data_IF_507856673893
#
_entry.id   IF_507856673893
#
_cell.length_a   1.000
_cell.length_b   1.000
_cell.length_c   1.000
_cell.angle_alpha   90.00
_cell.angle_beta   90.00
_cell.angle_gamma   90.00
#
_symmetry.space_group_name_H-M   'P 1'
#
loop_
_entity.id
_entity.type
_entity.pdbx_description
1 polymer ?
#
# COMPACT_ATOMS: atom_id res chain seq x y z
N UNK A 1 -17.06 47.99 -25.09
CA UNK A 1 -17.53 46.88 -26.17
C UNK A 1 -17.01 45.47 -25.54
N UNK A 2 -17.58 44.81 -25.01
CA UNK A 2 -17.67 43.58 -24.21
C UNK A 2 -17.51 42.00 -25.29
N UNK A 3 -16.48 41.26 -25.36
CA UNK A 3 -16.71 40.05 -26.37
C UNK A 3 -16.67 39.01 -25.15
N UNK A 4 -17.93 38.58 -24.47
CA UNK A 4 -17.69 37.27 -23.91
C UNK A 4 -17.83 35.99 -24.69
N UNK A 5 -16.57 35.79 -24.55
CA UNK A 5 -16.29 34.32 -25.71
C UNK A 5 -16.59 33.17 -24.48
N UNK A 6 -17.42 32.55 -24.85
CA UNK A 6 -18.32 30.91 -24.46
C UNK A 6 -17.49 29.85 -24.58
N UNK A 7 -17.19 29.63 -23.31
CA UNK A 7 -16.29 27.77 -23.65
C UNK A 7 -17.48 27.22 -23.43
N UNK A 8 -17.55 26.26 -24.65
CA UNK A 8 -18.32 25.31 -24.74
C UNK A 8 -17.55 23.81 -24.08
N UNK A 9 -18.14 23.36 -23.02
CA UNK A 9 -17.70 22.12 -22.20
C UNK A 9 -18.58 21.25 -23.02
N UNK A 10 -17.70 20.77 -23.59
CA UNK A 10 -18.11 19.02 -24.56
C UNK A 10 -18.31 17.82 -23.62
N UNK A 11 -18.77 17.78 -22.49
CA UNK A 11 -19.09 16.56 -21.91
C UNK A 11 -19.34 15.17 -22.58
N UNK A 12 -17.82 14.33 -22.72
CA UNK A 12 -17.80 13.25 -23.54
C UNK A 12 -18.36 12.17 -22.41
N UNK A 13 -19.82 12.09 -22.60
CA UNK A 13 -20.62 10.70 -21.82
C UNK A 13 -19.95 9.39 -22.83
N UNK A 14 -18.96 8.96 -21.50
CA UNK A 14 -18.58 7.73 -21.90
C UNK A 14 -19.82 6.64 -21.86
N UNK A 15 -20.58 6.09 -22.56
CA UNK A 15 -21.17 5.15 -22.54
C UNK A 15 -20.43 3.92 -22.33
N UNK A 16 -20.96 2.90 -20.93
CA UNK A 16 -19.82 2.24 -20.57
C UNK A 16 -21.08 1.05 -21.31
N UNK A 17 -20.19 0.35 -22.36
CA UNK A 17 -20.42 -0.85 -23.20
C UNK A 17 -20.45 -1.56 -22.35
N UNK A 18 -21.73 -2.24 -21.87
CA UNK A 18 -22.10 -3.77 -21.00
C UNK A 18 -21.11 -5.12 -22.27
N UNK A 19 -19.90 -4.89 -22.63
CA UNK A 19 -19.18 -6.29 -22.97
C UNK A 19 -19.58 -7.10 -22.00
N UNK A 20 -20.50 -8.14 -22.29
CA UNK A 20 -21.08 -9.56 -21.38
C UNK A 20 -19.64 -10.45 -21.72
N UNK A 21 -19.10 -9.95 -20.66
CA UNK A 21 -17.67 -11.31 -20.19
C UNK A 21 -18.22 -12.27 -19.99
N UNK A 22 -18.19 -13.75 -21.71
CA UNK A 22 -18.41 -14.48 -20.85
C UNK A 22 -17.43 -15.43 -19.40
N UNK A 23 -18.41 -15.80 -18.71
CA UNK A 23 -17.91 -16.16 -17.04
C UNK A 23 -16.68 -17.27 -17.59
N UNK A 24 -15.54 -16.50 -17.59
CA UNK A 24 -14.21 -17.51 -17.44
C UNK A 24 -14.56 -18.16 -15.96
N UNK A 25 -14.43 -19.02 -15.37
CA UNK A 25 -14.01 -19.30 -13.96
C UNK A 25 -13.20 -18.96 -13.70
N UNK A 26 -13.84 -17.56 -13.10
CA UNK A 26 -12.21 -16.82 -12.02
C UNK A 26 -11.65 -17.72 -10.83
N UNK A 27 -10.69 -18.07 -10.51
CA UNK A 27 -10.28 -19.05 -9.58
C UNK A 27 -10.97 -17.55 -8.32
N UNK A 28 -11.31 -18.52 -7.42
CA UNK A 28 -11.39 -17.81 -5.99
C UNK A 28 -10.74 -17.25 -5.47
N UNK A 29 -10.63 -15.84 -5.21
CA UNK A 29 -9.83 -15.13 -4.41
C UNK A 29 -9.13 -15.94 -3.35
N UNK A 30 -7.57 -15.51 -2.92
CA UNK A 30 -7.02 -16.00 -2.25
C UNK A 30 -7.31 -15.92 -0.56
N UNK A 31 -7.11 -16.98 0.03
CA UNK A 31 -8.09 -16.70 1.96
C UNK A 31 -6.87 -15.49 2.18
N UNK A 32 -5.53 -15.34 2.35
CA UNK A 32 -4.45 -14.23 1.86
C UNK A 32 -3.40 -13.73 0.81
N UNK A 33 -2.83 -12.86 0.72
CA UNK A 33 -1.70 -12.33 0.31
C UNK A 33 -0.45 -12.31 1.65
N UNK A 34 0.50 -13.34 1.49
CA UNK A 34 2.00 -12.89 1.86
C UNK A 34 2.85 -11.62 1.35
N UNK A 35 3.42 -10.15 1.87
CA UNK A 35 4.18 -9.94 1.13
C UNK A 35 5.73 -10.08 2.10
N UNK A 36 6.68 -9.82 1.21
CA UNK A 36 8.30 -10.40 1.75
C UNK A 36 8.85 -9.55 0.69
N UNK A 37 9.74 -8.38 1.23
CA UNK A 37 10.00 -7.28 0.59
C UNK A 37 11.45 -6.72 1.59
N UNK A 38 11.89 -5.55 0.60
CA UNK A 38 12.14 -4.58 1.38
C UNK A 38 12.07 -2.95 1.03
N UNK A 39 12.39 -2.44 2.23
CA UNK A 39 12.05 -0.90 2.32
C UNK A 39 13.11 0.08 2.58
N UNK A 40 12.84 1.38 2.20
CA UNK A 40 13.39 2.23 2.30
C UNK A 40 12.48 3.85 2.90
N UNK A 41 13.11 4.18 3.48
CA UNK A 41 12.55 5.52 4.26
C UNK A 41 13.30 6.71 4.48
N UNK A 42 12.81 8.07 4.06
CA UNK A 42 12.90 9.44 4.29
C UNK A 42 12.70 10.42 5.24
N UNK A 43 13.49 10.51 6.26
CA UNK A 43 12.72 11.97 6.63
C UNK A 43 12.65 13.37 6.02
N UNK A 44 11.25 13.27 6.12
CA UNK A 44 11.73 14.77 5.30
C UNK A 44 11.96 16.23 6.59
N UNK A 45 11.97 15.65 7.59
CA UNK A 45 12.77 17.16 8.52
C UNK A 45 14.12 17.01 8.75
N UNK A 46 14.79 15.89 8.85
CA UNK A 46 15.85 15.46 9.66
C UNK A 46 16.84 14.96 8.23
N UNK A 47 16.53 14.71 7.34
CA UNK A 47 17.06 14.46 5.95
C UNK A 47 17.47 13.16 5.97
N UNK A 48 17.64 12.17 7.01
CA UNK A 48 17.80 10.69 7.39
C UNK A 48 17.48 10.00 6.49
N UNK A 49 17.74 8.85 5.93
CA UNK A 49 17.46 7.54 5.70
C UNK A 49 17.73 6.57 6.56
N UNK A 50 16.52 5.37 6.33
CA UNK A 50 17.01 3.86 6.89
C UNK A 50 16.30 3.25 5.49
N UNK A 51 16.48 1.98 5.88
CA UNK A 51 16.52 0.93 5.55
C UNK A 51 16.32 -0.64 6.08
N UNK A 52 15.51 -1.69 5.34
CA UNK A 52 15.32 -2.67 6.41
C UNK A 52 14.34 -3.23 5.57
N UNK A 53 13.75 -4.61 6.19
CA UNK A 53 13.13 -5.59 5.25
C UNK A 53 11.67 -5.26 5.33
N UNK A 54 10.62 -5.54 4.92
CA UNK A 54 9.06 -5.59 5.23
C UNK A 54 8.61 -6.91 4.76
N UNK A 55 7.48 -7.01 5.68
CA UNK A 55 6.70 -8.64 6.20
C UNK A 55 5.39 -8.18 6.36
N UNK A 56 4.46 -8.35 5.27
CA UNK A 56 2.70 -7.78 5.65
C UNK A 56 2.01 -9.58 5.31
N UNK A 57 0.78 -8.90 5.61
CA UNK A 57 -0.09 -10.26 5.50
C UNK A 57 -1.27 -9.52 5.01
N UNK A 58 -2.15 -9.83 3.60
CA UNK A 58 -3.29 -9.13 3.15
C UNK A 58 -4.70 -10.16 3.39
N UNK A 59 -5.56 -10.30 3.58
CA UNK A 59 -6.48 -10.34 3.62
C UNK A 59 -8.06 -9.25 3.07
N UNK A 60 -8.78 -9.79 1.90
CA UNK A 60 -9.80 -9.61 1.44
C UNK A 60 -11.30 -9.99 2.38
N UNK A 61 -11.60 -9.13 3.24
CA UNK A 61 -12.82 -8.87 4.37
C UNK A 61 -14.13 -8.60 2.91
N UNK A 62 -13.81 -7.76 2.21
CA UNK A 62 -15.07 -7.51 1.21
C UNK A 62 -14.48 -7.53 -0.12
N UNK A 63 -14.97 -8.32 -1.15
CA UNK A 63 -14.53 -8.16 -2.27
C UNK A 63 -14.29 -6.98 -3.35
N UNK A 64 -13.53 -6.45 -3.78
CA UNK A 64 -13.59 -5.33 -4.63
C UNK A 64 -13.68 -4.32 -3.80
N UNK A 65 -13.78 -4.10 -2.52
CA UNK A 65 -13.65 -2.97 -1.66
C UNK A 65 -12.80 -2.45 -0.51
N UNK A 66 -12.73 -3.62 0.21
CA UNK A 66 -12.07 -3.60 1.12
C UNK A 66 -10.72 -4.82 1.09
N UNK A 67 -9.88 -4.10 1.68
CA UNK A 67 -8.73 -5.38 1.73
C UNK A 67 -7.85 -4.57 3.50
N UNK A 68 -7.86 -5.69 4.20
CA UNK A 68 -6.96 -5.40 5.17
C UNK A 68 -5.41 -5.95 5.36
N UNK A 69 -4.52 -5.21 5.45
CA UNK A 69 -3.27 -5.77 5.79
C UNK A 69 -2.87 -5.14 7.18
N UNK A 70 -2.21 -6.22 8.00
CA UNK A 70 -1.55 -5.92 8.87
C UNK A 70 0.40 -6.70 8.28
N UNK A 71 1.13 -5.20 8.66
CA UNK A 71 2.62 -4.94 8.45
C UNK A 71 3.55 -4.67 9.26
N UNK A 72 4.74 -5.10 9.35
CA UNK A 72 5.95 -4.89 10.27
C UNK A 72 7.32 -4.18 9.42
N UNK A 73 7.36 -3.63 9.56
CA UNK A 73 9.04 -3.12 8.70
C UNK A 73 10.14 -2.82 9.49
N UNK A 74 11.67 -3.46 10.22
CA UNK A 74 12.06 -3.21 10.74
C UNK A 74 13.15 -2.17 9.86
N UNK A 75 13.17 -1.04 10.34
CA UNK A 75 13.99 0.04 9.82
C UNK A 75 15.43 0.20 10.08
N UNK A 76 16.63 0.21 9.49
CA UNK A 76 18.01 0.51 10.19
C UNK A 76 18.27 1.66 9.91
N UNK A 77 19.06 2.56 10.38
CA UNK A 77 19.93 3.65 10.97
C UNK A 77 21.48 3.24 11.31
N UNK A 78 22.35 4.31 11.28
CA UNK A 78 23.84 4.35 12.06
C UNK A 78 23.41 4.17 13.41
N UNK A 79 23.11 4.27 13.88
CA UNK A 79 22.68 4.18 15.40
C UNK A 79 21.10 4.07 15.76
N UNK A 80 20.46 4.19 14.78
CA UNK A 80 18.82 3.80 15.71
C UNK A 80 18.91 2.90 14.99
N UNK A 81 17.51 1.72 15.27
CA UNK A 81 16.49 0.80 15.10
C UNK A 81 15.10 1.08 15.23
N UNK A 82 14.38 1.10 14.20
CA UNK A 82 12.87 1.61 13.90
C UNK A 82 11.99 0.40 13.42
N UNK A 83 11.12 0.09 14.74
CA UNK A 83 10.36 -1.27 13.67
C UNK A 83 8.91 -0.41 13.66
N UNK A 84 8.38 -0.14 12.41
CA UNK A 84 6.85 0.09 11.84
C UNK A 84 5.68 -0.82 12.26
N UNK A 85 4.78 -1.16 12.88
CA UNK A 85 4.06 -2.12 12.75
C UNK A 85 2.80 -1.06 12.71
N UNK A 86 1.89 -1.52 11.00
CA UNK A 86 1.00 -1.24 10.71
C UNK A 86 -0.54 -1.41 10.81
N UNK A 87 -1.54 -1.16 10.57
CA UNK A 87 -2.89 -1.69 10.45
C UNK A 87 -3.65 -1.01 8.80
N UNK A 88 -3.49 -1.09 7.72
CA UNK A 88 -3.63 -0.46 6.60
C UNK A 88 -5.53 -1.50 6.24
N UNK A 89 -6.30 -0.41 5.84
CA UNK A 89 -7.45 -0.46 5.14
C UNK A 89 -7.07 -0.09 3.94
N UNK A 90 -7.52 -0.94 2.96
CA UNK A 90 -7.00 -0.55 1.54
C UNK A 90 -7.75 -0.67 0.75
N UNK A 91 -8.27 0.35 0.05
CA UNK A 91 -9.43 0.10 -1.47
C UNK A 91 -8.83 -0.29 -2.70
N UNK A 92 -8.77 -1.23 -3.01
CA UNK A 92 -8.62 -2.04 -4.03
C UNK A 92 -8.96 -1.79 -5.52
N UNK A 93 -9.11 -1.38 -6.84
CA UNK A 93 -9.17 -1.33 -8.39
C UNK A 93 -7.99 -2.22 -9.14
N UNK A 94 -9.08 -2.75 -10.39
CA UNK A 94 -8.35 -3.46 -10.97
C UNK A 94 -8.07 -3.00 -12.35
N UNK A 95 -6.87 -2.31 -12.42
CA UNK A 95 -6.26 -1.86 -13.94
C UNK A 95 -6.49 -2.97 -15.19
N UNK A 96 -6.19 -3.74 -14.68
CA UNK A 96 -5.95 -4.83 -15.65
C UNK A 96 -5.90 -6.00 -14.72
N UNK A 97 -5.86 -7.58 -15.65
CA UNK A 97 -6.17 -8.76 -15.53
C UNK A 97 -4.46 -9.02 -14.51
N UNK A 98 -3.73 -8.30 -15.19
CA UNK A 98 -2.20 -8.86 -14.11
C UNK A 98 -2.03 -7.76 -13.21
N UNK A 99 -2.51 -6.70 -13.04
CA UNK A 99 -2.06 -4.94 -12.39
C UNK A 99 -3.24 -4.60 -11.83
N UNK A 100 -3.43 -4.55 -10.29
CA UNK A 100 -4.09 -3.78 -9.17
C UNK A 100 -3.45 -2.76 -8.87
N UNK A 101 -4.28 -2.04 -8.11
CA UNK A 101 -3.66 -0.99 -7.64
C UNK A 101 -4.99 -0.51 -6.15
N UNK A 102 -4.38 -0.32 -5.39
CA UNK A 102 -4.58 0.13 -3.96
C UNK A 102 -4.50 1.91 -3.23
N UNK A 103 -5.53 1.83 -2.75
CA UNK A 103 -5.07 3.20 -1.77
C UNK A 103 -5.78 2.58 -0.41
N UNK A 104 -4.54 2.78 0.66
CA UNK A 104 -4.30 2.50 1.90
C UNK A 104 -4.24 3.18 2.79
N UNK A 105 -4.59 3.43 4.06
CA UNK A 105 -5.09 4.45 5.31
C UNK A 105 -4.71 3.68 6.62
N UNK A 106 -4.10 3.60 7.15
CA UNK A 106 -3.93 2.83 8.43
C UNK A 106 -3.09 3.65 10.11
N UNK A 107 -3.75 3.15 11.17
CA UNK A 107 -2.63 3.48 12.05
C UNK A 107 -1.32 2.91 12.11
N UNK A 108 -0.12 3.30 12.49
CA UNK A 108 0.86 3.20 12.59
C UNK A 108 1.67 3.28 14.37
N UNK A 109 2.11 1.72 14.13
CA UNK A 109 2.66 1.96 16.08
C UNK A 109 4.45 2.01 15.38
N UNK A 110 4.88 2.92 15.84
CA UNK A 110 6.94 3.43 15.76
C UNK A 110 7.05 2.97 17.16
N UNK A 111 7.74 1.59 17.00
CA UNK A 111 9.12 1.67 18.07
C UNK A 111 10.55 1.66 17.22
N UNK A 112 11.05 2.73 17.97
CA UNK A 112 12.09 3.44 17.85
C UNK A 112 13.47 2.73 19.25
N UNK A 113 14.37 2.32 19.02
CA UNK A 113 15.59 2.67 19.90
C UNK A 113 16.86 2.86 19.16
N UNK A 114 17.27 3.97 19.68
CA UNK A 114 18.61 4.68 19.49
C UNK A 114 19.16 5.40 20.66
N UNK A 115 20.62 5.39 20.62
CA UNK A 115 21.63 4.78 21.74
C UNK A 115 20.86 4.80 22.85
N UNK A 116 20.15 3.08 23.48
CA UNK A 116 20.01 3.07 23.91
C UNK A 116 18.68 3.05 24.82
N UNK A 117 17.99 4.37 24.36
CA UNK A 117 16.78 4.77 24.52
C UNK A 117 15.94 4.46 24.02
N UNK A 118 14.78 4.11 24.24
CA UNK A 118 13.58 2.78 23.80
C UNK A 118 12.56 3.87 23.62
N UNK A 119 11.57 4.14 22.56
CA UNK A 119 10.65 5.69 22.53
C UNK A 119 9.38 4.54 21.60
N UNK A 120 8.35 4.44 22.09
CA UNK A 120 7.23 4.16 21.27
C UNK A 120 5.78 5.39 20.85
N UNK A 121 5.96 5.44 19.69
CA UNK A 121 4.79 6.72 19.34
C UNK A 121 3.42 6.11 18.04
N UNK A 122 2.68 6.75 18.06
CA UNK A 122 1.76 6.59 17.20
C UNK A 122 1.52 7.47 16.20
N UNK A 123 1.76 7.03 14.89
CA UNK A 123 1.65 7.36 13.97
C UNK A 123 0.38 7.18 13.23
N UNK A 124 0.20 7.33 11.80
CA UNK A 124 -0.70 7.27 10.71
C UNK A 124 -0.39 7.14 9.51
N UNK A 125 -0.40 5.97 8.82
CA UNK A 125 0.38 5.99 7.27
C UNK A 125 -0.94 5.98 6.28
N UNK A 126 -0.29 6.41 4.60
CA UNK A 126 -0.73 6.30 3.57
C UNK A 126 -0.39 5.67 2.61
N UNK A 127 -0.45 4.72 2.19
CA UNK A 127 0.30 3.69 0.59
C UNK A 127 -0.68 4.08 -0.49
N UNK A 128 0.47 3.92 -1.17
CA UNK A 128 -0.35 3.73 -2.81
C UNK A 128 0.33 2.27 -3.50
N UNK A 129 -0.23 0.88 -3.56
CA UNK A 129 0.15 -0.35 -3.32
C UNK A 129 0.22 -0.56 -4.94
N UNK A 130 0.52 -1.32 -5.69
CA UNK A 130 0.98 -1.43 -7.02
C UNK A 130 1.19 -2.87 -6.74
N UNK A 131 -0.26 -3.94 -7.12
CA UNK A 131 0.30 -5.10 -7.15
C UNK A 131 0.75 -6.15 -8.74
N UNK A 132 1.56 -6.22 -8.82
CA UNK A 132 1.86 -7.46 -10.37
C UNK A 132 1.79 -8.73 -10.38
N UNK A 133 0.98 -9.50 -11.04
CA UNK A 133 0.68 -10.88 -11.33
C UNK A 133 0.99 -11.36 -12.82
N UNK A 134 2.30 -11.86 -12.74
CA UNK A 134 2.58 -12.36 -14.41
C UNK A 134 1.91 -13.65 -14.51
N UNK A 135 0.97 -14.33 -13.30
CA UNK A 135 0.08 -15.66 -14.01
C UNK A 135 -1.14 -14.89 -13.80
N UNK A 136 -2.06 -15.11 -14.46
CA UNK A 136 -3.46 -14.93 -14.32
C UNK A 136 -4.25 -15.76 -13.15
N UNK A 137 -3.51 -17.17 -12.22
CA UNK A 137 -3.59 -17.55 -11.28
C UNK A 137 -3.20 -17.15 -10.57
N UNK A 138 -2.55 -15.99 -9.81
CA UNK A 138 -1.93 -14.97 -8.95
C UNK A 138 -1.75 -15.29 -7.87
N UNK A 139 -1.00 -16.34 -7.95
CA UNK A 139 -0.03 -17.22 -6.92
C UNK A 139 1.02 -16.57 -6.40
N UNK A 140 1.93 -16.13 -7.50
CA UNK A 140 3.03 -15.34 -6.99
C UNK A 140 2.98 -13.97 -8.10
N UNK A 141 3.16 -13.05 -7.28
CA UNK A 141 3.60 -11.65 -7.65
C UNK A 141 4.63 -10.97 -7.04
N UNK A 142 4.37 -9.62 -7.67
CA UNK A 142 5.59 -8.65 -6.85
C UNK A 142 4.85 -7.12 -6.63
N UNK A 143 5.22 -6.28 -5.65
CA UNK A 143 4.26 -5.24 -5.26
C UNK A 143 5.76 -4.10 -5.41
N UNK A 144 4.73 -3.07 -5.03
CA UNK A 144 5.18 -1.60 -4.93
C UNK A 144 4.56 -0.89 -4.42
N UNK A 145 5.42 -0.31 -3.19
CA UNK A 145 3.95 0.50 -2.53
C UNK A 145 4.86 1.81 -1.54
N UNK A 146 5.05 2.54 -2.33
CA UNK A 146 4.78 4.31 -2.00
C UNK A 146 3.92 3.98 -1.03
N UNK A 147 4.91 4.72 -0.14
CA UNK A 147 4.04 5.70 1.56
C UNK A 147 4.12 7.13 1.94
N UNK A 148 3.78 7.39 3.32
CA UNK A 148 3.50 8.45 3.42
C UNK A 148 2.97 8.41 5.24
N UNK A 149 4.35 8.59 5.42
CA UNK A 149 3.94 8.48 7.44
C UNK A 149 3.76 9.65 8.03
N UNK A 150 3.41 9.75 9.29
CA UNK A 150 2.96 11.00 10.07
C UNK A 150 2.87 10.44 11.60
N UNK A 151 4.06 11.03 12.77
CA UNK A 151 4.53 10.90 13.56
C UNK A 151 3.04 11.62 14.46
N UNK A 152 2.62 11.21 15.38
CA UNK A 152 1.87 12.08 16.10
C UNK A 152 1.89 12.24 17.44
N UNK A 153 3.87 11.84 17.54
CA UNK A 153 4.86 12.57 18.63
C UNK A 153 5.17 13.62 18.73
N UNK A 154 5.65 13.77 20.57
CA UNK A 154 6.19 15.32 19.78
C UNK A 154 7.35 16.07 19.32
N UNK A 155 7.07 16.67 18.22
CA UNK A 155 7.69 16.75 16.89
C UNK A 155 7.22 16.24 15.47
N UNK A 156 6.39 16.01 15.71
CA UNK A 156 5.17 15.98 14.02
C UNK A 156 6.51 15.18 13.36
N UNK A 157 6.77 14.05 13.30
CA UNK A 157 8.09 13.97 12.19
C UNK A 157 7.04 12.92 10.99
N UNK A 158 7.86 13.64 9.83
CA UNK A 158 7.14 13.48 8.84
C UNK A 158 8.06 12.30 7.82
N UNK A 159 7.63 10.94 7.47
CA UNK A 159 8.71 10.33 6.72
C UNK A 159 8.16 10.00 4.81
N UNK A 160 8.53 9.67 4.30
CA UNK A 160 8.59 9.26 3.01
C UNK A 160 9.08 7.65 2.81
N UNK A 161 8.27 6.79 2.45
CA UNK A 161 8.71 5.24 2.63
C UNK A 161 8.41 4.83 1.07
N UNK A 162 9.12 3.81 1.02
CA UNK A 162 8.89 2.85 -0.41
C UNK A 162 9.35 1.49 0.04
N UNK A 163 8.27 0.57 0.19
CA UNK A 163 8.22 -0.70 0.06
C UNK A 163 8.35 -1.26 -0.96
N UNK A 164 8.89 -2.78 -1.14
CA UNK A 164 8.79 -3.78 -2.60
C UNK A 164 9.04 -5.11 -2.52
N UNK A 165 8.90 -6.16 -2.82
CA UNK A 165 8.93 -7.67 -2.79
C UNK A 165 8.05 -8.60 -3.91
N UNK A 166 8.07 -9.23 -3.04
CA UNK A 166 7.28 -10.94 -3.59
C UNK A 166 5.82 -10.90 -2.96
N UNK A 167 4.66 -10.98 -3.74
CA UNK A 167 3.94 -11.72 -3.23
C UNK A 167 3.60 -13.57 -3.10
N UNK A 168 3.17 -13.78 -2.45
CA UNK A 168 2.55 -15.20 -2.06
C UNK A 168 1.34 -15.51 -1.76
N UNK A 169 0.08 -15.52 -2.65
CA UNK A 169 -0.96 -16.06 -2.27
C UNK A 169 -1.37 -17.43 -1.47
N UNK A 170 -2.06 -17.18 -1.21
CA UNK A 170 -2.12 -18.30 -0.09
C UNK A 170 -3.87 -18.58 -0.60
N UNK A 171 -4.09 -20.02 -1.38
CA UNK A 171 -5.47 -20.31 -1.74
C UNK A 171 -6.55 -20.44 -0.54
N UNK A 172 -7.43 -20.33 -0.59
CA UNK A 172 -8.73 -21.10 0.12
C UNK A 172 -8.79 -21.96 -0.07
N UNK A 173 -8.64 -23.30 0.62
CA UNK A 173 -9.15 -24.52 0.97
C UNK A 173 -10.76 -24.33 0.33
N UNK A 174 -10.97 -25.36 -0.15
CA UNK A 174 -12.35 -25.57 -0.46
C UNK A 174 -12.93 -27.02 0.99
#
# INVERSE_FOLDING_TARGET
MNAIKSLLLTALFFCPRHVSAQSVDKEPEPAAIVELGGAAAWDLKGGGSSFGGDVAVEFTPIEKWLEIEAGTTPLFRRHSTEWDTDLLFKKPWTLSEKVEFMFGVGPEWIHTRAYGVTTNSLGGEVVLDFMFWPSLKHRFGWFLEPGFDYSFARGHERSMGISGGLLIAIPRRR
#
